data_IF_046256145172
#
_entry.id   IF_046256145172
#
_cell.length_a   1.000
_cell.length_b   1.000
_cell.length_c   1.000
_cell.angle_alpha   90.00
_cell.angle_beta   90.00
_cell.angle_gamma   90.00
#
_symmetry.space_group_name_H-M   'P 1'
#
loop_
_entity.id
_entity.type
_entity.pdbx_description
1 polymer ?
#
# COMPACT_ATOMS: atom_id res chain seq x y z
N UNK A 1 37.03 -18.16 4.28
CA UNK A 1 36.97 -17.27 4.76
C UNK A 1 36.27 -16.38 4.44
N UNK A 2 35.06 -16.73 4.63
CA UNK A 2 33.60 -16.38 3.99
C UNK A 2 32.99 -15.03 4.53
N UNK A 3 32.33 -14.43 3.73
CA UNK A 3 31.56 -13.00 4.05
C UNK A 3 30.28 -12.91 2.77
N UNK A 4 29.50 -13.80 2.89
CA UNK A 4 28.49 -13.63 2.17
C UNK A 4 27.86 -12.59 2.49
N UNK A 5 27.76 -11.47 2.14
CA UNK A 5 27.00 -10.31 2.19
C UNK A 5 25.70 -10.53 1.79
N UNK A 6 25.34 -10.71 2.51
CA UNK A 6 23.24 -10.95 2.96
C UNK A 6 22.13 -10.64 1.65
N UNK A 7 22.19 -11.03 0.83
CA UNK A 7 21.38 -10.74 -0.01
C UNK A 7 20.33 -9.90 0.96
N UNK A 8 20.04 -8.51 0.55
CA UNK A 8 18.74 -7.86 0.54
C UNK A 8 18.22 -8.11 -0.56
N UNK A 9 17.50 -8.21 -1.17
CA UNK A 9 16.95 -8.13 -2.20
C UNK A 9 16.32 -6.68 -2.13
N UNK A 10 15.91 -5.80 -2.81
CA UNK A 10 14.91 -4.56 -2.90
C UNK A 10 13.83 -5.66 -3.02
N UNK A 11 12.68 -5.53 -1.59
CA UNK A 11 11.59 -6.17 -1.48
C UNK A 11 11.02 -4.59 -2.53
N UNK A 12 10.21 -5.07 -3.36
CA UNK A 12 9.76 -4.35 -4.81
C UNK A 12 8.58 -4.01 -3.44
N UNK A 13 8.23 -2.48 -3.98
CA UNK A 13 7.17 -1.73 -3.29
C UNK A 13 6.74 -0.86 -4.74
N UNK A 14 4.94 -1.71 -4.20
CA UNK A 14 4.21 -1.17 -5.10
C UNK A 14 3.21 0.73 -4.33
N UNK A 15 3.30 1.46 -4.63
CA UNK A 15 2.43 2.65 -3.85
C UNK A 15 0.67 2.67 -4.69
N UNK A 16 -0.07 2.65 -3.76
CA UNK A 16 -1.47 3.52 -4.14
C UNK A 16 -2.02 3.81 -3.44
N UNK A 17 -2.61 5.23 -3.49
CA UNK A 17 -3.50 6.01 -2.78
C UNK A 17 -4.75 5.45 -2.46
N UNK A 18 -5.60 4.31 -3.41
CA UNK A 18 -7.21 4.04 -3.22
C UNK A 18 -7.08 2.90 -2.27
N UNK A 19 -7.80 3.15 -0.66
CA UNK A 19 -8.14 2.18 0.31
C UNK A 19 -8.89 0.85 -0.30
N UNK A 20 -9.41 0.79 -1.02
CA UNK A 20 -9.98 -0.46 -1.83
C UNK A 20 -9.31 -1.25 -1.99
N UNK A 21 -8.54 -0.60 -3.37
CA UNK A 21 -7.57 -1.76 -3.81
C UNK A 21 -6.66 -2.24 -2.49
N UNK A 22 -5.74 -1.23 -1.49
CA UNK A 22 -5.15 -1.53 -0.76
C UNK A 22 -5.59 -2.77 0.58
N UNK A 23 -6.69 -2.21 0.37
CA UNK A 23 -7.81 -3.25 1.50
C UNK A 23 -7.54 -4.48 0.54
N UNK A 24 -8.10 -4.82 -0.85
CA UNK A 24 -7.99 -6.10 -1.21
C UNK A 24 -6.90 -6.51 -1.39
N UNK A 25 -5.85 -6.09 -1.62
CA UNK A 25 -4.21 -6.84 -1.56
C UNK A 25 -4.02 -6.88 -0.07
N UNK A 26 -4.17 -6.11 1.12
CA UNK A 26 -4.22 -6.49 2.27
C UNK A 26 -4.84 -7.79 2.60
N UNK A 27 -6.43 -7.86 2.10
CA UNK A 27 -6.99 -9.40 1.86
C UNK A 27 -5.98 -10.68 1.45
N UNK A 28 -5.45 -10.07 0.60
CA UNK A 28 -4.75 -11.66 -0.20
C UNK A 28 -3.54 -12.14 0.43
N UNK A 29 -3.17 -11.22 1.53
CA UNK A 29 -1.76 -11.50 2.65
C UNK A 29 -0.69 -10.57 1.92
N UNK A 30 -1.38 -9.36 1.11
CA UNK A 30 0.41 -8.11 1.09
C UNK A 30 0.43 -7.16 2.39
N UNK A 31 1.84 -7.57 2.76
CA UNK A 31 2.37 -6.65 3.43
C UNK A 31 1.95 -4.93 3.31
N UNK A 32 1.24 -4.09 3.90
CA UNK A 32 0.74 -3.12 3.49
C UNK A 32 1.16 -1.64 4.65
N UNK A 33 2.28 -0.67 4.38
CA UNK A 33 2.48 0.28 5.20
C UNK A 33 1.96 1.58 4.80
N UNK A 34 1.68 2.59 5.33
CA UNK A 34 0.70 4.00 4.94
C UNK A 34 2.38 4.77 5.30
N UNK A 35 2.24 5.50 3.68
CA UNK A 35 3.25 6.51 4.37
C UNK A 35 2.66 7.82 3.61
N UNK A 36 3.32 9.05 3.64
CA UNK A 36 3.14 10.12 3.50
C UNK A 36 3.93 10.74 2.11
N UNK A 37 3.36 10.84 1.32
CA UNK A 37 3.76 11.43 -0.31
C UNK A 37 4.25 13.22 0.39
N UNK A 38 5.62 13.01 0.46
CA UNK A 38 6.59 14.27 0.20
C UNK A 38 7.14 14.67 -0.72
N UNK A 39 6.83 15.90 -1.52
CA UNK A 39 6.86 16.87 -2.42
C UNK A 39 8.26 16.43 -3.55
N UNK A 40 9.24 15.56 -2.79
CA UNK A 40 10.64 15.17 -3.78
C UNK A 40 10.30 14.01 -4.44
N UNK A 41 9.00 13.51 -5.14
CA UNK A 41 8.74 12.53 -5.74
C UNK A 41 8.03 12.84 -7.10
N UNK A 42 7.46 14.13 -7.01
CA UNK A 42 6.73 14.58 -8.16
C UNK A 42 6.68 15.56 -8.82
N UNK A 43 7.78 16.23 -9.59
CA UNK A 43 8.01 17.19 -10.55
C UNK A 43 6.23 17.49 -10.60
N UNK A 44 6.32 19.15 -10.13
CA UNK A 44 4.85 19.53 -10.40
C UNK A 44 4.01 19.73 -9.42
N UNK A 45 3.60 18.78 -8.43
CA UNK A 45 3.23 18.73 -7.51
C UNK A 45 2.79 20.13 -6.39
N UNK A 46 1.55 20.77 -5.98
CA UNK A 46 1.74 21.52 -5.12
C UNK A 46 1.92 21.36 -3.69
N UNK A 47 3.19 21.71 -3.10
CA UNK A 47 4.00 21.32 -1.67
C UNK A 47 3.09 21.42 -0.75
N UNK A 48 1.84 21.92 -0.94
CA UNK A 48 0.60 22.17 0.13
C UNK A 48 -0.60 20.83 0.12
N UNK A 49 -0.28 20.19 -1.14
CA UNK A 49 -0.82 18.39 -1.12
C UNK A 49 0.02 17.75 -0.21
N UNK A 50 -0.21 17.25 0.55
CA UNK A 50 0.33 16.29 1.82
C UNK A 50 -0.60 14.88 1.95
N UNK A 51 -0.23 14.09 0.90
CA UNK A 51 -1.17 12.98 1.05
C UNK A 51 -1.13 11.64 1.37
N UNK A 52 -1.46 10.93 1.97
CA UNK A 52 -1.54 9.46 2.15
C UNK A 52 -1.37 8.48 1.64
N UNK A 53 -0.63 7.73 1.05
CA UNK A 53 -0.17 6.65 0.13
C UNK A 53 -0.38 5.33 0.75
N UNK A 54 -0.04 4.10 0.49
CA UNK A 54 0.08 3.19 0.85
C UNK A 54 1.58 2.23 0.48
N UNK A 55 2.84 1.63 0.74
CA UNK A 55 3.40 1.10 0.57
C UNK A 55 2.57 -0.51 0.44
N UNK A 56 2.71 -1.53 -0.89
CA UNK A 56 2.48 -2.56 -0.86
C UNK A 56 4.05 -3.22 -0.74
N UNK A 57 4.06 -4.32 -0.24
CA UNK A 57 5.58 -5.00 -0.58
C UNK A 57 5.32 -6.49 -0.93
N UNK A 58 5.98 -6.54 -2.05
CA UNK A 58 5.87 -7.80 -2.81
C UNK A 58 6.09 -7.46 -4.15
N UNK A 59 6.24 -8.49 -5.13
CA UNK A 59 6.63 -8.43 -6.49
C UNK A 59 5.47 -8.06 -7.53
N UNK A 60 5.84 -7.32 -7.92
CA UNK A 60 5.30 -6.01 -8.87
C UNK A 60 3.94 -6.75 -9.80
N UNK A 61 4.58 -7.73 -10.46
CA UNK A 61 3.73 -8.48 -11.45
C UNK A 61 2.81 -9.32 -11.08
N UNK A 62 2.99 -10.14 -9.44
CA UNK A 62 2.32 -10.27 -8.95
C UNK A 62 0.69 -9.70 -8.51
N UNK A 63 1.38 -8.28 -7.50
CA UNK A 63 0.13 -7.26 -7.38
C UNK A 63 -0.35 -6.90 -8.46
N UNK A 64 -0.19 -6.78 -9.76
CA UNK A 64 -1.33 -6.70 -10.99
C UNK A 64 -1.62 -7.78 -10.88
N UNK A 65 -1.37 -8.81 -10.67
CA UNK A 65 -2.29 -10.02 -11.29
C UNK A 65 -3.27 -10.27 -10.37
N UNK A 66 -2.95 -10.12 -9.38
CA UNK A 66 -4.41 -9.95 -7.90
C UNK A 66 -5.09 -8.87 -8.39
N UNK A 67 -4.35 -7.46 -8.17
CA UNK A 67 -5.13 -6.47 -8.61
C UNK A 67 -6.42 -6.58 -9.86
N UNK A 68 -6.17 -7.25 -10.90
CA UNK A 68 -6.56 -7.75 -11.91
C UNK A 68 -8.36 -8.35 -11.46
N UNK A 69 -7.66 -9.28 -10.42
CA UNK A 69 -8.78 -9.89 -9.70
C UNK A 69 -9.84 -8.75 -9.41
N UNK A 70 -9.57 -7.77 -8.24
CA UNK A 70 -10.35 -6.46 -8.29
C UNK A 70 -11.36 -6.34 -9.15
N UNK A 71 -10.67 -6.03 -10.38
CA UNK A 71 -11.06 -4.95 -11.88
C UNK A 71 -12.11 -6.48 -11.93
N UNK A 72 -12.02 -7.74 -12.30
CA UNK A 72 -12.94 -8.69 -12.23
C UNK A 72 -14.06 -9.14 -11.35
N UNK A 73 -13.92 -8.46 -10.73
CA UNK A 73 -15.19 -8.52 -9.01
C UNK A 73 -14.92 -10.25 -8.58
N UNK A 74 -13.77 -10.25 -8.35
CA UNK A 74 -13.46 -11.92 -7.40
C UNK A 74 -14.26 -11.44 -6.28
N UNK A 75 -15.01 -13.04 -6.26
CA UNK A 75 -15.95 -13.01 -4.87
C UNK A 75 -14.61 -12.92 -3.81
N UNK A 76 -14.74 -12.07 -2.35
CA UNK A 76 -14.81 -11.94 -1.39
C UNK A 76 -15.49 -12.03 -0.03
N UNK A 77 -14.69 -12.51 1.02
CA UNK A 77 -15.17 -12.55 2.26
C UNK A 77 -15.75 -11.17 2.37
N UNK A 78 -17.35 -10.90 2.44
CA UNK A 78 -17.97 -9.35 2.61
C UNK A 78 -17.04 -8.88 3.69
N UNK A 79 -17.45 -9.34 5.23
CA UNK A 79 -17.14 -9.60 6.30
C UNK A 79 -15.39 -9.49 6.48
N UNK A 80 -14.54 -10.10 5.78
CA UNK A 80 -13.51 -10.14 5.90
C UNK A 80 -12.71 -8.62 4.96
N UNK A 81 -13.24 -8.61 3.97
CA UNK A 81 -13.08 -7.12 3.31
C UNK A 81 -13.36 -6.21 4.09
N UNK A 82 -14.38 -5.88 4.44
CA UNK A 82 -15.29 -4.76 5.62
C UNK A 82 -13.96 -4.46 6.61
N UNK A 83 -13.30 -5.62 7.04
CA UNK A 83 -12.43 -5.54 8.51
C UNK A 83 -11.15 -4.80 7.85
N UNK A 84 -10.57 -5.48 6.52
CA UNK A 84 -9.33 -4.35 6.37
C UNK A 84 -9.46 -3.23 5.68
N UNK A 85 -10.82 -3.06 5.00
CA UNK A 85 -11.10 -1.71 4.44
C UNK A 85 -10.83 -1.14 5.94
N UNK A 86 -11.59 -1.16 7.40
CA UNK A 86 -11.38 -0.39 8.11
C UNK A 86 -10.50 -0.47 8.99
N UNK A 87 -9.75 -1.35 8.81
CA UNK A 87 -8.30 -1.37 9.24
C UNK A 87 -7.22 -0.45 8.53
N UNK A 88 -7.29 -0.27 7.01
CA UNK A 88 -6.36 0.56 6.18
C UNK A 88 -7.12 2.01 6.28
N UNK A 89 -8.43 2.39 6.60
CA UNK A 89 -9.20 3.55 6.86
C UNK A 89 -8.25 3.84 8.04
N UNK A 90 -8.48 3.05 8.81
CA UNK A 90 -7.67 3.80 10.29
C UNK A 90 -6.34 4.20 10.48
N UNK A 91 -5.82 2.88 9.85
CA UNK A 91 -3.94 3.81 9.63
C UNK A 91 -4.05 4.95 9.15
N UNK A 92 -5.02 5.21 8.07
CA UNK A 92 -4.49 6.73 7.16
C UNK A 92 -4.99 7.49 7.78
N UNK A 93 -6.23 7.52 8.88
CA UNK A 93 -5.95 8.73 9.77
C UNK A 93 -5.20 8.86 10.68
N UNK A 94 -5.09 7.49 11.47
CA UNK A 94 -4.06 7.65 12.13
C UNK A 94 -2.71 8.36 11.88
N UNK A 95 -2.11 8.25 10.15
CA UNK A 95 -0.58 8.94 10.17
C UNK A 95 -0.95 10.46 9.76
N UNK A 96 -2.42 10.85 9.21
CA UNK A 96 -3.14 11.96 8.84
C UNK A 96 -2.92 12.77 10.51
N UNK A 97 -3.53 12.53 10.95
CA UNK A 97 -3.11 12.51 12.60
C UNK A 97 -1.90 13.44 13.42
N UNK A 98 -1.18 12.05 13.16
CA UNK A 98 0.30 12.01 13.68
C UNK A 98 0.96 13.06 12.89
N UNK A 99 0.64 13.60 11.37
CA UNK A 99 1.62 14.45 10.49
C UNK A 99 0.97 15.70 10.57
N UNK A 100 -0.34 16.02 10.73
CA UNK A 100 -1.36 17.47 10.53
C UNK A 100 -1.08 18.06 9.49
N UNK A 101 -1.39 16.83 8.53
CA UNK A 101 -2.42 16.56 7.58
C UNK A 101 -3.44 15.83 7.05
#
# INVERSE_FOLDING_TARGET
MDNEKSSRDPTKVVTLDDTQHVAFLKLKGYTVKPWIETDDQIPNQDPNTKRVEFQVEGDPDSIEKDMQGFYQNELVGVQDFCRELKSVKSSMYNLRRMKRI
#
